data_IF_891106603366
#
_entry.id   IF_891106603366
#
_cell.length_a   1.000
_cell.length_b   1.000
_cell.length_c   1.000
_cell.angle_alpha   90.00
_cell.angle_beta   90.00
_cell.angle_gamma   90.00
#
_symmetry.space_group_name_H-M   'P 1'
#
loop_
_entity.id
_entity.type
_entity.pdbx_description
1 polymer ?
#
# COMPACT_ATOMS: atom_id res chain seq x y z
N UNK A 1 -48.34 6.07 56.92
CA UNK A 1 -46.97 6.75 56.91
C UNK A 1 -46.82 6.27 55.45
N UNK A 2 -47.21 6.79 54.51
CA UNK A 2 -47.18 6.69 52.91
C UNK A 2 -48.10 7.82 52.06
N UNK A 3 -47.95 9.00 52.44
CA UNK A 3 -48.48 10.14 51.55
C UNK A 3 -47.01 10.49 50.81
N UNK A 4 -46.06 10.09 50.67
CA UNK A 4 -44.91 10.19 49.77
C UNK A 4 -44.25 9.26 49.31
N UNK A 5 -44.73 8.33 47.92
CA UNK A 5 -44.10 7.47 47.14
C UNK A 5 -43.94 8.36 45.95
N UNK A 6 -42.54 8.10 45.06
CA UNK A 6 -42.58 8.43 43.84
C UNK A 6 -42.79 7.95 43.21
N UNK A 7 -43.55 6.96 43.08
CA UNK A 7 -44.29 6.02 42.32
C UNK A 7 -45.71 6.61 42.21
N UNK A 8 -45.57 6.89 40.65
CA UNK A 8 -47.09 7.24 40.29
C UNK A 8 -47.71 6.60 40.27
N UNK A 9 -49.23 7.01 40.82
CA UNK A 9 -50.19 5.89 40.74
C UNK A 9 -50.63 5.29 42.16
N UNK A 10 -49.39 4.99 42.86
CA UNK A 10 -49.81 4.18 44.23
C UNK A 10 -50.30 4.37 45.01
N UNK A 11 -50.23 5.89 45.21
CA UNK A 11 -51.21 7.15 45.76
C UNK A 11 -52.84 6.94 45.85
N UNK A 12 -53.01 6.29 44.63
CA UNK A 12 -54.32 6.51 44.23
C UNK A 12 -55.02 4.89 44.16
N UNK A 13 -54.60 3.98 44.15
CA UNK A 13 -54.84 2.68 44.95
C UNK A 13 -54.75 2.47 46.82
N UNK A 14 -54.09 3.52 47.35
CA UNK A 14 -54.32 3.54 49.08
C UNK A 14 -55.09 4.89 49.54
N UNK A 15 -55.05 5.36 48.70
CA UNK A 15 -56.48 6.74 48.79
C UNK A 15 -58.01 6.02 49.37
N UNK A 16 -58.75 6.45 50.04
CA UNK A 16 -60.31 6.06 50.34
C UNK A 16 -61.38 6.26 48.77
N UNK A 17 -61.24 5.37 47.94
CA UNK A 17 -62.31 5.84 47.22
C UNK A 17 -63.21 4.40 46.93
N UNK A 18 -63.50 4.78 45.39
CA UNK A 18 -64.80 3.44 44.85
C UNK A 18 -63.61 2.54 44.57
N UNK A 19 -64.15 0.77 44.72
CA UNK A 19 -63.09 -0.44 44.28
C UNK A 19 -63.04 -0.19 42.56
N UNK A 20 -64.14 0.42 41.47
CA UNK A 20 -63.40 0.24 40.20
C UNK A 20 -62.34 1.10 40.06
N UNK A 21 -62.50 2.48 40.96
CA UNK A 21 -61.43 3.78 41.03
C UNK A 21 -60.16 2.95 40.91
N UNK A 22 -60.01 2.21 42.18
CA UNK A 22 -58.82 1.35 42.15
C UNK A 22 -58.66 0.44 41.17
N UNK A 23 -59.13 -0.79 40.85
CA UNK A 23 -59.23 -1.41 39.98
C UNK A 23 -58.43 -0.99 38.58
N UNK A 24 -59.04 0.10 38.58
CA UNK A 24 -58.07 1.00 36.97
C UNK A 24 -57.12 1.32 37.50
N UNK A 25 -56.73 1.84 38.10
CA UNK A 25 -55.17 2.57 38.92
C UNK A 25 -53.94 1.32 39.13
N UNK A 26 -55.21 0.33 39.60
CA UNK A 26 -53.66 -1.05 39.37
C UNK A 26 -53.43 -1.74 38.48
N UNK A 27 -54.74 -1.39 37.05
CA UNK A 27 -54.77 -2.22 36.11
C UNK A 27 -53.62 -1.26 35.09
N UNK A 28 -53.60 -0.03 35.13
CA UNK A 28 -52.84 1.21 34.41
C UNK A 28 -51.71 0.81 34.94
N UNK A 29 -51.22 0.61 36.19
CA UNK A 29 -49.29 0.71 36.68
C UNK A 29 -49.29 -0.75 36.15
N UNK A 30 -49.82 -1.98 36.13
CA UNK A 30 -49.26 -3.40 35.62
C UNK A 30 -49.42 -2.60 33.75
N UNK A 31 -49.96 -2.25 33.24
CA UNK A 31 -50.03 -2.17 31.91
C UNK A 31 -48.40 -0.84 31.66
N UNK A 32 -48.48 0.10 32.24
CA UNK A 32 -47.30 0.58 32.73
C UNK A 32 -46.18 0.16 32.57
N UNK A 33 -46.27 -0.64 33.70
CA UNK A 33 -44.81 -1.54 34.24
C UNK A 33 -44.66 -2.28 33.34
N UNK A 34 -45.43 -3.10 32.61
CA UNK A 34 -45.50 -4.04 31.31
C UNK A 34 -44.94 -3.20 29.94
N UNK A 35 -45.65 -2.24 29.63
CA UNK A 35 -44.89 -1.65 28.83
C UNK A 35 -43.44 -1.76 28.79
N UNK A 36 -43.16 -0.59 29.87
CA UNK A 36 -41.39 -0.33 30.28
C UNK A 36 -40.12 -1.48 30.59
N UNK A 37 -41.51 -2.59 31.22
CA UNK A 37 -40.08 -3.61 31.11
C UNK A 37 -39.87 -4.21 29.89
N UNK A 38 -40.94 -4.35 28.56
CA UNK A 38 -40.64 -4.85 27.32
C UNK A 38 -39.55 -3.46 26.37
N UNK A 39 -40.02 -2.17 26.94
CA UNK A 39 -39.00 -1.22 26.32
C UNK A 39 -37.94 -1.71 26.76
N UNK A 40 -37.90 -1.58 28.12
CA UNK A 40 -35.93 -1.82 28.75
C UNK A 40 -35.35 -2.66 28.19
N UNK A 41 -35.97 -4.22 27.84
CA UNK A 41 -35.51 -5.22 27.33
C UNK A 41 -35.34 -5.01 25.99
N UNK A 42 -36.11 -4.64 25.18
CA UNK A 42 -35.61 -4.23 24.03
C UNK A 42 -34.86 -3.30 23.76
N UNK A 43 -34.09 -2.14 24.52
CA UNK A 43 -33.28 -1.40 24.71
C UNK A 43 -31.95 -2.27 25.20
N UNK A 44 -32.18 -3.18 26.06
CA UNK A 44 -30.77 -4.04 26.34
C UNK A 44 -30.46 -4.97 25.73
N UNK A 45 -31.65 -5.28 24.78
CA UNK A 45 -30.63 -6.52 23.06
C UNK A 45 -30.46 -5.34 22.37
N UNK A 46 -30.54 -4.62 22.28
CA UNK A 46 -29.91 -3.31 21.39
C UNK A 46 -28.70 -2.70 21.89
N UNK A 47 -28.54 -2.48 22.86
CA UNK A 47 -27.49 -2.20 24.01
C UNK A 47 -25.96 -3.20 23.85
N UNK A 48 -26.80 -5.09 23.67
CA UNK A 48 -26.00 -5.75 23.65
C UNK A 48 -25.38 -6.69 22.33
N UNK A 49 -26.56 -5.71 21.22
CA UNK A 49 -25.77 -5.80 20.04
C UNK A 49 -24.67 -5.21 19.29
N UNK A 50 -23.85 -4.10 20.49
CA UNK A 50 -22.72 -3.26 20.00
C UNK A 50 -22.29 -3.01 18.91
N UNK A 51 -23.65 -2.36 18.38
CA UNK A 51 -23.91 -0.85 17.23
C UNK A 51 -23.24 -0.35 16.83
N UNK A 52 -22.10 -0.06 15.80
CA UNK A 52 -21.56 1.20 16.03
C UNK A 52 -21.60 2.13 14.54
N UNK A 53 -21.53 3.43 15.52
CA UNK A 53 -22.30 4.63 14.34
C UNK A 53 -20.77 5.27 13.50
N UNK A 54 -20.55 5.16 12.67
CA UNK A 54 -19.32 6.07 11.71
C UNK A 54 -19.71 7.47 11.80
N UNK A 55 -19.24 8.26 11.74
CA UNK A 55 -18.83 10.05 11.75
C UNK A 55 -18.10 10.52 10.81
N UNK A 56 -18.29 10.84 9.86
CA UNK A 56 -16.92 11.41 8.95
C UNK A 56 -17.18 12.78 9.14
N UNK A 57 -16.04 13.51 9.55
CA UNK A 57 -15.57 14.77 9.07
C UNK A 57 -14.37 14.95 8.62
N UNK A 58 -14.82 16.29 7.63
CA UNK A 58 -14.18 16.97 7.04
C UNK A 58 -13.08 17.91 7.59
N UNK A 59 -12.16 17.77 8.47
CA UNK A 59 -11.12 18.80 9.01
C UNK A 59 -10.06 19.82 7.92
N UNK A 60 -10.10 20.64 7.63
CA UNK A 60 -9.26 21.74 6.66
C UNK A 60 -8.06 22.08 7.45
N UNK A 61 -7.47 21.92 6.69
CA UNK A 61 -5.87 21.84 8.05
C UNK A 61 -4.90 22.93 6.88
N UNK A 62 -4.90 23.86 7.50
CA UNK A 62 -3.99 25.09 6.79
C UNK A 62 -2.50 24.74 6.59
N UNK A 63 -2.01 23.93 7.08
CA UNK A 63 -0.57 23.35 7.33
C UNK A 63 -1.03 21.90 6.97
N UNK A 64 -0.15 20.94 6.71
CA UNK A 64 0.00 19.63 6.08
C UNK A 64 1.13 19.21 6.12
N UNK A 65 1.44 18.20 6.60
CA UNK A 65 2.35 17.61 6.46
C UNK A 65 2.85 16.90 5.23
N UNK A 66 3.46 16.82 4.28
CA UNK A 66 3.88 16.59 2.75
C UNK A 66 4.06 14.93 3.12
N UNK A 67 3.17 13.88 2.45
CA UNK A 67 3.50 12.54 2.56
C UNK A 67 4.72 11.92 2.08
N UNK A 68 5.40 10.76 2.43
CA UNK A 68 6.42 10.28 1.75
C UNK A 68 6.06 10.17 0.08
N UNK A 69 7.00 9.77 -0.40
CA UNK A 69 6.53 9.54 -1.85
C UNK A 69 7.81 8.36 -2.35
N UNK A 70 7.22 7.79 -3.28
CA UNK A 70 8.02 6.07 -3.19
C UNK A 70 8.25 5.98 -4.93
N UNK A 71 9.20 6.08 -5.37
CA UNK A 71 8.78 5.51 -7.04
C UNK A 71 10.53 4.37 -7.27
N UNK A 72 9.51 3.57 -7.97
CA UNK A 72 9.99 1.99 -8.76
C UNK A 72 10.29 2.28 -10.09
N UNK A 73 11.35 2.69 -10.60
CA UNK A 73 11.41 1.68 -11.88
C UNK A 73 11.18 0.40 -12.64
N UNK A 74 10.14 0.38 -13.05
CA UNK A 74 9.65 -0.75 -14.13
C UNK A 74 10.54 -1.55 -14.28
N UNK A 75 12.25 -1.06 -14.68
CA UNK A 75 12.68 -2.26 -15.09
C UNK A 75 13.76 -2.71 -13.70
N UNK A 76 14.23 -3.51 -13.50
CA UNK A 76 14.67 -3.95 -12.34
C UNK A 76 16.37 -4.10 -12.56
N UNK A 77 16.82 -4.08 -14.09
CA UNK A 77 18.00 -4.16 -13.92
C UNK A 77 18.72 -3.55 -15.14
N UNK A 78 19.80 -2.73 -15.06
CA UNK A 78 20.34 -2.23 -16.66
C UNK A 78 20.79 -2.93 -17.75
N UNK A 79 20.57 -2.72 -18.94
CA UNK A 79 20.91 -3.66 -20.18
C UNK A 79 22.27 -3.69 -19.86
N UNK A 80 23.35 -2.59 -19.79
CA UNK A 80 24.71 -2.79 -19.83
C UNK A 80 25.07 -3.39 -18.66
N UNK A 81 24.78 -3.32 -17.75
CA UNK A 81 25.42 -3.98 -16.56
C UNK A 81 25.26 -5.38 -16.39
N UNK A 82 23.89 -5.65 -17.01
CA UNK A 82 23.35 -7.47 -16.91
C UNK A 82 24.73 -7.66 -18.19
N UNK A 83 24.57 -6.99 -19.33
CA UNK A 83 26.41 -7.60 -19.98
C UNK A 83 27.88 -7.87 -19.59
N UNK A 84 27.95 -7.82 -18.18
CA UNK A 84 29.20 -7.61 -17.16
C UNK A 84 28.82 -8.69 -16.70
N UNK A 85 30.61 -9.38 -16.57
CA UNK A 85 30.74 -11.11 -15.98
C UNK A 85 30.16 -11.51 -14.78
N UNK A 86 29.90 -10.81 -14.23
CA UNK A 86 28.66 -11.02 -12.98
C UNK A 86 27.22 -11.51 -13.05
N UNK A 87 27.05 -11.45 -14.10
CA UNK A 87 25.88 -12.24 -14.55
C UNK A 87 25.75 -13.30 -14.78
N UNK A 88 26.96 -13.14 -15.61
CA UNK A 88 27.51 -14.58 -16.44
C UNK A 88 27.86 -15.47 -15.47
N UNK A 89 28.78 -15.25 -14.13
CA UNK A 89 28.53 -16.38 -13.38
C UNK A 89 27.25 -16.59 -12.62
N UNK A 90 26.64 -16.04 -12.53
CA UNK A 90 25.19 -16.38 -11.81
C UNK A 90 24.59 -17.40 -12.52
N UNK A 91 24.35 -16.84 -14.46
CA UNK A 91 24.04 -17.37 -15.18
C UNK A 91 24.73 -18.94 -15.58
N UNK A 92 25.96 -19.44 -15.55
CA UNK A 92 26.62 -20.45 -15.42
C UNK A 92 26.15 -21.33 -14.45
N UNK A 93 26.49 -20.57 -13.00
CA UNK A 93 25.84 -21.46 -12.08
C UNK A 93 24.81 -21.98 -11.73
N UNK A 94 23.46 -21.19 -12.48
CA UNK A 94 22.55 -21.89 -12.81
C UNK A 94 22.37 -23.10 -13.87
N UNK A 95 22.69 -22.43 -15.16
CA UNK A 95 22.90 -24.07 -16.09
C UNK A 95 23.58 -25.06 -15.13
N UNK A 96 24.60 -24.56 -14.69
CA UNK A 96 25.41 -25.47 -14.03
C UNK A 96 24.92 -26.71 -12.72
N UNK A 97 23.90 -26.38 -12.62
CA UNK A 97 22.84 -26.69 -11.89
C UNK A 97 21.54 -27.64 -12.31
N UNK A 98 21.41 -27.74 -13.31
CA UNK A 98 20.71 -28.03 -14.25
C UNK A 98 21.30 -28.75 -15.49
N UNK A 99 22.81 -29.22 -14.89
CA UNK A 99 23.09 -30.05 -15.97
C UNK A 99 23.22 -29.83 -17.35
N UNK A 100 23.57 -28.71 -18.02
CA UNK A 100 23.74 -28.09 -18.83
C UNK A 100 24.96 -27.30 -19.23
N UNK A 101 25.37 -27.24 -20.72
CA UNK A 101 26.54 -27.05 -20.85
C UNK A 101 26.47 -25.14 -20.63
N UNK A 102 28.38 -24.55 -20.76
CA UNK A 102 28.17 -23.58 -20.53
C UNK A 102 27.87 -22.66 -21.35
N UNK A 103 27.36 -21.90 -21.45
CA UNK A 103 27.05 -20.27 -22.32
C UNK A 103 28.45 -19.55 -22.43
N UNK A 104 28.93 -19.52 -23.86
CA UNK A 104 30.27 -18.95 -24.19
C UNK A 104 30.10 -17.55 -24.88
N UNK A 105 28.71 -16.92 -24.68
CA UNK A 105 29.07 -15.60 -25.30
C UNK A 105 27.68 -14.44 -24.48
N UNK A 106 28.45 -13.57 -24.14
CA UNK A 106 27.25 -12.39 -24.27
C UNK A 106 25.77 -12.04 -24.43
N UNK A 107 26.04 -12.71 -25.99
CA UNK A 107 24.61 -12.49 -26.47
C UNK A 107 23.66 -13.77 -26.40
N UNK A 108 24.55 -14.86 -25.93
CA UNK A 108 23.92 -16.34 -25.48
C UNK A 108 23.48 -15.98 -24.37
N UNK A 109 24.03 -15.14 -22.94
CA UNK A 109 24.11 -14.68 -21.69
C UNK A 109 22.44 -14.25 -21.80
N UNK A 110 21.97 -13.13 -22.73
CA UNK A 110 20.39 -12.46 -23.20
C UNK A 110 19.83 -13.43 -23.34
N UNK A 111 19.74 -13.94 -24.87
CA UNK A 111 18.95 -15.37 -25.05
C UNK A 111 18.56 -16.42 -23.93
N UNK A 112 19.75 -16.56 -23.05
CA UNK A 112 19.67 -17.51 -22.03
C UNK A 112 18.92 -17.07 -20.74
N UNK A 113 18.84 -15.13 -20.46
CA UNK A 113 18.36 -14.93 -19.34
C UNK A 113 16.44 -14.58 -20.14
N UNK A 114 16.56 -14.00 -21.19
CA UNK A 114 15.33 -14.40 -22.00
C UNK A 114 14.20 -15.34 -21.83
N UNK A 115 14.25 -16.77 -21.64
CA UNK A 115 14.10 -18.08 -21.28
C UNK A 115 14.22 -18.35 -19.99
N UNK A 116 14.88 -17.82 -19.08
CA UNK A 116 15.02 -18.43 -17.34
C UNK A 116 13.94 -17.79 -16.50
N UNK A 117 13.30 -16.33 -16.97
CA UNK A 117 12.36 -15.96 -16.23
C UNK A 117 12.96 -14.98 -15.38
N UNK A 118 12.30 -13.73 -15.39
CA UNK A 118 13.29 -12.38 -14.25
C UNK A 118 13.11 -13.04 -13.09
N UNK A 119 12.26 -13.48 -12.34
CA UNK A 119 12.23 -13.75 -11.71
C UNK A 119 13.22 -14.84 -10.81
N UNK A 120 13.47 -15.77 -11.20
CA UNK A 120 14.56 -17.22 -10.87
C UNK A 120 15.54 -16.61 -11.15
N UNK A 121 15.91 -15.58 -11.76
CA UNK A 121 17.57 -14.89 -12.31
C UNK A 121 17.67 -13.98 -10.96
N UNK A 122 16.58 -13.35 -10.48
CA UNK A 122 16.84 -11.86 -9.93
C UNK A 122 17.03 -12.78 -8.30
N UNK A 123 16.51 -14.26 -8.04
CA UNK A 123 16.45 -14.56 -6.84
C UNK A 123 18.04 -15.51 -6.29
N UNK A 124 18.56 -15.46 -7.47
CA UNK A 124 20.12 -16.23 -7.56
C UNK A 124 21.31 -15.11 -7.07
N UNK A 125 20.55 -13.43 -7.70
CA UNK A 125 21.71 -12.70 -7.60
C UNK A 125 22.04 -11.88 -5.98
N UNK A 126 23.38 -12.08 -5.75
CA UNK A 126 23.92 -11.14 -4.37
C UNK A 126 22.76 -9.80 -4.25
N UNK A 127 22.47 -9.12 -2.82
CA UNK A 127 21.73 -7.93 -3.02
C UNK A 127 22.94 -6.94 -3.32
N UNK A 128 24.15 -6.85 -3.46
CA UNK A 128 24.81 -5.87 -3.62
C UNK A 128 25.14 -5.72 -5.30
N UNK A 129 25.00 -6.55 -5.84
CA UNK A 129 25.54 -6.91 -6.81
C UNK A 129 24.05 -6.03 -7.90
N UNK A 130 22.39 -6.71 -7.43
CA UNK A 130 21.15 -5.91 -7.39
C UNK A 130 21.64 -4.30 -7.79
N UNK A 131 22.06 -4.27 -6.48
CA UNK A 131 21.99 -2.56 -5.98
C UNK A 131 22.89 -2.16 -7.29
N UNK A 132 23.46 -2.10 -7.43
CA UNK A 132 24.87 -1.66 -8.34
C UNK A 132 24.82 -1.43 -10.30
N UNK A 133 23.58 -3.43 -10.53
CA UNK A 133 23.06 -2.91 -11.45
C UNK A 133 21.61 -2.60 -11.82
N UNK A 134 20.94 -1.58 -10.64
CA UNK A 134 19.99 -0.94 -11.24
C UNK A 134 20.00 0.35 -10.98
N UNK A 135 18.90 1.22 -11.59
CA UNK A 135 19.11 2.27 -12.53
C UNK A 135 19.30 3.74 -10.97
N UNK A 136 20.07 3.85 -11.12
CA UNK A 136 21.01 4.84 -9.98
C UNK A 136 19.73 6.47 -9.87
N UNK A 137 19.42 6.72 -8.99
CA UNK A 137 18.76 8.01 -8.58
C UNK A 137 19.10 9.13 -9.45
N UNK A 138 20.67 9.51 -9.24
CA UNK A 138 20.83 10.29 -10.16
C UNK A 138 21.15 10.65 -11.57
N UNK A 139 21.02 9.63 -12.16
CA UNK A 139 20.58 9.33 -13.87
C UNK A 139 19.00 9.50 -14.40
N UNK A 140 17.93 8.68 -13.35
CA UNK A 140 16.92 9.27 -13.18
C UNK A 140 16.43 10.10 -12.92
N UNK A 141 16.33 11.32 -12.13
CA UNK A 141 16.01 12.38 -11.56
C UNK A 141 16.72 13.70 -12.35
N UNK A 142 16.06 14.07 -13.75
CA UNK A 142 16.68 15.07 -14.37
C UNK A 142 16.30 16.51 -12.93
N UNK A 143 15.18 16.65 -13.09
CA UNK A 143 14.79 17.81 -12.36
C UNK A 143 13.76 17.88 -11.08
N UNK A 144 13.72 18.44 -9.59
CA UNK A 144 12.75 18.20 -8.62
C UNK A 144 12.73 19.58 -7.78
N UNK A 145 11.36 19.86 -7.64
CA UNK A 145 10.92 21.00 -7.36
C UNK A 145 9.75 20.90 -6.11
N UNK A 146 10.21 21.31 -4.86
CA UNK A 146 9.36 21.58 -3.70
C UNK A 146 8.77 22.53 -3.54
N UNK A 147 7.57 22.81 -4.01
CA UNK A 147 7.11 24.33 -3.50
C UNK A 147 7.95 25.22 -4.48
N UNK A 148 8.06 25.52 -5.51
CA UNK A 148 9.28 26.01 -6.07
C UNK A 148 10.10 26.24 -5.97
N UNK A 149 10.84 25.58 -4.85
CA UNK A 149 12.28 25.49 -4.78
C UNK A 149 13.24 24.17 -4.73
N UNK A 150 14.29 24.01 -5.56
CA UNK A 150 15.14 22.85 -5.82
C UNK A 150 14.71 22.22 -4.65
N UNK A 151 15.07 21.05 -4.52
CA UNK A 151 14.85 19.82 -3.84
C UNK A 151 16.22 19.44 -3.51
N UNK A 152 16.78 19.53 -2.05
CA UNK A 152 17.54 19.17 -1.64
C UNK A 152 18.15 17.50 -1.59
N UNK A 153 19.07 17.86 -2.52
CA UNK A 153 19.44 15.87 -2.68
C UNK A 153 19.57 15.34 -2.06
N UNK A 154 20.13 15.75 -0.70
CA UNK A 154 20.59 14.95 0.50
C UNK A 154 19.46 14.88 1.46
N UNK A 155 18.47 15.31 1.04
CA UNK A 155 17.02 14.64 2.09
C UNK A 155 16.62 13.60 1.15
N UNK A 156 16.77 13.29 0.13
CA UNK A 156 16.36 12.25 -0.57
C UNK A 156 16.68 10.61 -0.30
N UNK A 157 16.45 10.32 0.99
CA UNK A 157 17.30 9.00 1.34
C UNK A 157 16.64 7.79 0.66
N UNK A 158 17.65 7.12 0.03
CA UNK A 158 17.44 5.58 -0.89
C UNK A 158 17.37 4.89 0.53
N UNK A 159 15.72 4.50 0.81
CA UNK A 159 15.30 3.69 1.10
C UNK A 159 15.49 2.49 -0.01
N UNK A 160 16.69 1.67 0.29
CA UNK A 160 16.38 -0.11 -0.31
C UNK A 160 15.02 -0.75 0.49
N UNK A 161 14.31 -0.64 -0.02
CA UNK A 161 13.12 -2.11 1.05
C UNK A 161 14.34 -3.27 0.96
N UNK A 162 14.74 -3.21 2.05
CA UNK A 162 14.99 -4.99 1.88
C UNK A 162 14.04 -5.04 3.26
N UNK A 163 13.12 -5.80 2.61
CA UNK A 163 12.39 -6.50 2.98
C UNK A 163 12.08 -7.96 2.23
N UNK A 164 13.00 -9.06 2.50
CA UNK A 164 13.62 -10.36 1.49
C UNK A 164 15.30 -10.31 1.32
N UNK A 165 16.10 -11.02 2.19
CA UNK A 165 16.54 -11.35 1.44
C UNK A 165 16.50 -11.83 0.36
N UNK A 166 17.25 -11.79 -1.14
CA UNK A 166 16.24 -12.36 -2.36
C UNK A 166 15.05 -12.08 -3.03
N UNK A 167 14.44 -11.54 -3.10
CA UNK A 167 13.53 -10.89 -4.12
C UNK A 167 13.31 -9.42 -4.97
N UNK A 168 12.80 -9.00 -5.90
CA UNK A 168 12.91 -7.87 -6.65
C UNK A 168 12.07 -6.56 -5.90
N UNK A 169 12.33 -6.06 -5.56
CA UNK A 169 12.07 -4.41 -5.51
C UNK A 169 13.03 -3.18 -5.44
N UNK A 170 13.67 -2.99 -6.91
CA UNK A 170 15.01 -1.64 -6.35
C UNK A 170 13.84 -0.44 -6.78
N UNK A 171 13.69 -0.12 -5.01
CA UNK A 171 12.67 1.03 -4.90
C UNK A 171 14.01 2.35 -4.66
N UNK A 172 13.62 3.35 -5.37
CA UNK A 172 13.88 4.66 -5.29
C UNK A 172 12.74 5.34 -4.47
N UNK A 173 12.67 5.39 -3.30
CA UNK A 173 12.17 5.91 -2.49
C UNK A 173 12.75 7.30 -2.04
N UNK A 174 11.84 8.56 -2.89
CA UNK A 174 12.08 9.61 -2.90
C UNK A 174 11.56 10.18 -1.79
N UNK A 175 11.88 10.23 -0.47
CA UNK A 175 11.35 10.58 0.24
C UNK A 175 11.65 12.15 0.77
N UNK A 176 10.86 12.76 0.23
CA UNK A 176 11.42 14.02 1.08
C UNK A 176 10.44 14.42 2.37
N UNK A 177 11.33 14.61 2.96
CA UNK A 177 10.90 15.32 4.10
C UNK A 177 10.78 16.97 4.46
N UNK A 178 9.68 16.77 3.90
CA UNK A 178 9.45 18.18 3.68
C UNK A 178 8.47 18.81 5.01
N UNK A 179 9.28 19.46 6.24
CA UNK A 179 9.21 20.14 7.08
C UNK A 179 7.92 20.97 6.93
N UNK A 180 6.38 20.44 6.81
CA UNK A 180 5.28 21.38 6.45
C UNK A 180 5.66 22.13 5.16
N UNK A 181 3.79 21.85 4.01
CA UNK A 181 3.58 22.47 3.24
C UNK A 181 2.65 23.30 3.77
N UNK A 182 2.43 24.54 3.43
CA UNK A 182 1.68 25.55 3.63
C UNK A 182 0.93 25.63 2.72
N UNK A 183 1.32 24.81 1.19
CA UNK A 183 1.18 25.24 -0.28
C UNK A 183 1.12 26.05 -1.02
N UNK A 184 1.59 26.36 -2.44
CA UNK A 184 0.83 26.52 -3.57
C UNK A 184 1.20 25.51 -4.31
N UNK A 185 2.35 25.05 -4.45
CA UNK A 185 3.20 24.19 -5.95
C UNK A 185 3.29 22.63 -5.04
N UNK A 186 3.54 22.12 -4.71
CA UNK A 186 3.60 20.89 -4.17
C UNK A 186 4.95 20.55 -4.66
N UNK A 187 5.50 18.76 -4.87
CA UNK A 187 6.02 18.37 -5.27
C UNK A 187 6.01 18.13 -7.16
N UNK A 188 7.32 18.21 -7.61
CA UNK A 188 7.13 18.25 -9.17
C UNK A 188 8.74 17.76 -9.46
N UNK A 189 8.65 16.51 -10.43
CA UNK A 189 9.47 15.42 -10.51
C UNK A 189 9.90 15.37 -12.17
N UNK A 190 10.43 15.40 -12.66
CA UNK A 190 10.79 14.95 -14.19
C UNK A 190 11.94 13.58 -14.09
N UNK A 191 11.34 13.35 -14.83
CA UNK A 191 12.37 11.55 -14.51
C UNK A 191 12.67 10.95 -15.96
N UNK A 192 13.54 10.73 -16.21
CA UNK A 192 14.55 9.68 -17.03
C UNK A 192 14.36 8.13 -17.04
N UNK A 193 13.62 7.73 -17.68
CA UNK A 193 13.11 5.80 -17.84
C UNK A 193 14.66 5.12 -18.47
N UNK A 194 15.21 6.14 -18.98
CA UNK A 194 16.42 4.99 -19.41
C UNK A 194 15.81 3.50 -20.23
N UNK A 195 15.31 4.25 -21.48
CA UNK A 195 14.17 3.18 -22.16
C UNK A 195 14.85 2.12 -22.62
N UNK A 196 16.33 2.75 -23.32
CA UNK A 196 17.57 1.71 -23.75
C UNK A 196 18.19 0.82 -22.83
N UNK A 197 18.02 0.86 -21.63
CA UNK A 197 18.75 0.38 -20.36
C UNK A 197 17.89 -0.69 -20.40
N UNK A 198 16.33 -1.15 -21.13
CA UNK A 198 15.07 -2.14 -20.88
C UNK A 198 15.87 -3.09 -21.11
N UNK A 199 15.20 -4.29 -20.53
CA UNK A 199 15.17 -5.69 -20.97
C UNK A 199 14.43 -6.20 -21.70
N UNK A 200 14.15 -6.42 -22.69
CA UNK A 200 12.30 -6.31 -23.80
C UNK A 200 11.52 -7.18 -22.74
N UNK A 201 12.03 -8.77 -22.61
CA UNK A 201 11.55 -9.39 -22.45
C UNK A 201 11.17 -9.74 -20.27
N UNK A 202 12.17 -8.69 -19.98
CA UNK A 202 11.97 -8.92 -18.41
C UNK A 202 11.10 -7.61 -18.07
N UNK A 203 10.82 -6.64 -19.09
CA UNK A 203 10.21 -5.47 -18.70
C UNK A 203 8.77 -5.51 -19.85
N UNK A 204 7.70 -5.46 -19.24
CA UNK A 204 6.42 -5.61 -20.36
C UNK A 204 5.86 -4.83 -20.36
N UNK A 205 6.59 -3.13 -19.04
CA UNK A 205 5.76 -2.51 -19.64
C UNK A 205 7.12 -1.13 -19.09
N UNK A 206 6.98 -0.01 -19.83
CA UNK A 206 8.00 0.81 -19.37
C UNK A 206 7.50 2.17 -18.30
N UNK A 207 7.63 2.60 -17.48
CA UNK A 207 8.03 3.76 -16.82
C UNK A 207 7.92 3.49 -15.42
N UNK A 208 7.29 3.95 -14.61
CA UNK A 208 7.77 4.13 -12.97
C UNK A 208 6.65 3.84 -12.22
N UNK A 209 6.59 2.85 -10.82
CA UNK A 209 5.72 2.97 -9.84
C UNK A 209 6.24 3.55 -8.99
N UNK A 210 4.81 4.54 -8.31
CA UNK A 210 4.63 5.33 -7.91
C UNK A 210 4.00 5.16 -6.49
N UNK A 211 4.13 5.64 -5.40
CA UNK A 211 3.41 4.99 -3.85
C UNK A 211 3.24 6.48 -3.67
N UNK A 212 2.38 6.65 -3.15
CA UNK A 212 2.15 8.02 -1.83
C UNK A 212 1.48 7.74 -0.73
N UNK A 213 2.57 7.77 -0.14
CA UNK A 213 1.86 7.02 1.69
C UNK A 213 2.61 8.10 2.74
N UNK A 214 1.86 7.61 3.93
CA UNK A 214 2.10 8.33 5.39
C UNK A 214 3.96 8.14 5.84
N UNK A 215 4.39 8.73 6.36
CA UNK A 215 5.93 9.34 6.25
C UNK A 215 6.19 7.48 7.66
N UNK A 216 4.99 7.61 8.39
CA UNK A 216 5.26 6.23 9.60
C UNK A 216 5.30 4.51 8.59
N UNK A 217 4.87 4.93 7.37
CA UNK A 217 4.00 3.51 6.93
C UNK A 217 5.22 2.82 6.33
N UNK A 218 5.14 1.43 5.80
CA UNK A 218 6.20 0.45 5.14
C UNK A 218 5.28 0.71 3.79
N UNK A 219 6.25 1.16 2.77
CA UNK A 219 5.81 1.27 1.70
C UNK A 219 5.97 0.29 0.71
N UNK A 220 4.50 -0.49 -0.26
CA UNK A 220 4.59 -1.72 -1.21
C UNK A 220 4.06 -1.31 -2.25
N UNK A 221 4.77 -0.90 -2.69
CA UNK A 221 4.88 0.00 -4.41
C UNK A 221 4.06 -0.81 -5.50
N UNK A 222 4.49 -2.36 -5.43
CA UNK A 222 4.54 -3.43 -6.39
C UNK A 222 2.68 -3.75 -6.08
N UNK A 223 2.41 -3.43 -4.81
CA UNK A 223 1.05 -4.00 -4.80
C UNK A 223 0.16 -2.64 -5.20
N UNK A 224 0.43 -1.73 -4.33
CA UNK A 224 -0.28 0.08 -3.83
C UNK A 224 -0.19 0.69 -4.90
N UNK A 225 0.95 0.57 -5.81
CA UNK A 225 1.96 2.15 -6.42
C UNK A 225 0.76 1.97 -7.98
N UNK A 226 0.76 3.30 -8.18
CA UNK A 226 0.42 3.95 -9.43
C UNK A 226 1.22 3.77 -10.71
N UNK A 227 1.30 3.48 -11.57
CA UNK A 227 2.08 3.53 -12.90
C UNK A 227 1.90 4.80 -13.60
N UNK A 228 3.05 5.39 -13.55
CA UNK A 228 3.32 6.48 -14.43
C UNK A 228 4.60 6.24 -15.85
N UNK A 229 3.46 6.13 -16.99
CA UNK A 229 4.21 6.39 -18.15
C UNK A 229 4.98 7.39 -18.57
N UNK A 230 6.07 6.90 -19.67
CA UNK A 230 6.89 8.10 -20.40
C UNK A 230 5.97 9.08 -20.87
N UNK A 231 6.71 9.79 -21.31
CA UNK A 231 6.14 10.79 -22.66
C UNK A 231 4.85 11.38 -21.68
N UNK A 232 3.67 11.07 -20.50
CA UNK A 232 2.96 12.22 -19.94
C UNK A 232 3.10 12.68 -18.82
N UNK A 233 2.37 14.01 -18.61
CA UNK A 233 2.96 15.03 -17.54
C UNK A 233 1.38 14.17 -16.44
N UNK A 234 2.01 13.20 -15.29
CA UNK A 234 1.19 12.54 -14.39
C UNK A 234 0.67 13.67 -13.11
N UNK A 235 0.00 14.26 -12.80
CA UNK A 235 -0.45 15.12 -11.69
C UNK A 235 -1.09 14.35 -10.71
N UNK A 236 -1.01 14.09 -9.74
CA UNK A 236 -1.05 13.08 -8.32
C UNK A 236 -1.51 14.12 -7.33
N UNK A 237 -3.15 13.94 -7.23
CA UNK A 237 -4.20 14.94 -6.43
C UNK A 237 -4.09 13.67 -4.86
N UNK A 238 -4.02 14.12 -3.44
CA UNK A 238 -3.80 13.44 -2.79
C UNK A 238 -4.48 14.06 -1.38
N UNK A 239 -5.45 13.32 -0.97
CA UNK A 239 -5.90 13.71 0.62
C UNK A 239 -6.13 12.76 1.41
N UNK A 240 -5.61 13.35 2.98
CA UNK A 240 -5.10 12.28 4.12
C UNK A 240 -6.46 12.15 4.51
N UNK A 241 -6.61 10.87 4.77
CA UNK A 241 -8.03 10.30 5.65
C UNK A 241 -7.58 9.50 6.84
N UNK A 242 -7.44 10.08 8.21
CA UNK A 242 -7.83 9.67 8.97
C UNK A 242 -9.11 8.63 9.57
N UNK A 243 -8.66 7.09 9.92
CA UNK A 243 -9.71 6.23 10.21
C UNK A 243 -9.31 5.83 11.59
N UNK A 244 -10.31 6.29 12.50
CA UNK A 244 -10.38 5.56 13.73
C UNK A 244 -10.84 4.48 13.95
N UNK A 245 -10.63 3.71 14.33
CA UNK A 245 -11.48 2.23 14.45
C UNK A 245 -11.69 1.77 16.22
N UNK A 246 -12.62 1.05 16.53
CA UNK A 246 -12.97 0.83 18.44
C UNK A 246 -12.75 -0.22 18.52
N UNK A 247 -12.25 -0.54 19.68
CA UNK A 247 -11.48 -1.35 20.54
C UNK A 247 -12.59 -2.31 20.92
N UNK A 248 -12.48 -3.85 21.45
CA UNK A 248 -13.42 -4.49 21.52
C UNK A 248 -13.86 -4.31 22.79
N UNK A 249 -15.49 -4.34 23.03
CA UNK A 249 -16.72 -5.21 22.35
C UNK A 249 -16.79 -4.24 21.18
N UNK A 250 -16.94 -3.10 20.88
CA UNK A 250 -17.53 -2.95 19.55
C UNK A 250 -16.51 -3.06 18.13
N UNK A 251 -15.46 -3.26 18.43
CA UNK A 251 -14.71 -3.62 16.91
C UNK A 251 -13.53 -4.78 17.54
N UNK A 252 -12.64 -5.09 16.46
CA UNK A 252 -10.77 -5.59 16.91
C UNK A 252 -10.27 -5.48 16.41
N UNK A 253 -10.25 -3.88 17.09
CA UNK A 253 -8.61 -3.03 16.69
C UNK A 253 -7.72 -2.97 17.94
N UNK A 254 -6.89 -2.88 17.40
CA UNK A 254 -5.37 -3.24 18.29
C UNK A 254 -4.05 -2.22 17.91
N UNK A 255 -3.38 -1.42 18.99
CA UNK A 255 -2.77 -0.50 19.01
C UNK A 255 -1.54 -1.35 19.64
N UNK A 256 -0.22 -1.74 18.93
CA UNK A 256 0.71 -2.46 19.28
C UNK A 256 1.85 -1.40 19.62
N UNK A 257 2.17 -1.43 20.63
CA UNK A 257 3.02 -0.87 21.71
C UNK A 257 4.55 -0.37 21.03
N UNK A 258 5.16 -1.39 20.12
CA UNK A 258 6.41 -1.01 19.05
C UNK A 258 5.86 -0.28 17.88
N UNK A 259 6.62 0.82 16.86
CA UNK A 259 6.56 1.41 15.63
C UNK A 259 6.58 0.18 14.57
N UNK A 260 6.41 -1.25 15.14
CA UNK A 260 6.51 -1.87 14.19
C UNK A 260 5.12 -3.12 13.78
N UNK A 261 4.39 -2.57 13.92
CA UNK A 261 2.91 -3.16 13.79
C UNK A 261 2.23 -2.41 12.86
N UNK A 262 2.33 -1.81 11.64
CA UNK A 262 1.45 -1.52 10.42
C UNK A 262 1.08 -2.81 10.16
N UNK A 263 -0.63 -3.03 9.66
CA UNK A 263 -1.51 -4.03 9.43
C UNK A 263 -0.70 -4.79 8.04
N UNK A 264 -0.29 -4.20 7.43
CA UNK A 264 0.05 -4.80 6.20
C UNK A 264 1.20 -5.79 6.36
N UNK A 265 2.34 -5.46 7.07
CA UNK A 265 3.44 -5.56 8.05
C UNK A 265 3.11 -7.06 8.81
N UNK A 266 2.50 -6.64 9.50
CA UNK A 266 1.69 -7.97 10.25
C UNK A 266 1.63 -9.23 9.65
N UNK A 267 0.65 -8.73 8.49
CA UNK A 267 0.11 -9.63 7.51
C UNK A 267 0.60 -10.29 6.88
N UNK A 268 1.40 -9.14 5.95
CA UNK A 268 2.90 -10.25 5.10
C UNK A 268 3.52 -11.42 6.32
N UNK A 269 3.72 -11.30 7.57
CA UNK A 269 4.40 -11.70 8.80
C UNK A 269 3.92 -12.85 9.06
N UNK A 270 2.96 -12.12 8.91
CA UNK A 270 1.88 -13.91 9.43
C UNK A 270 1.71 -14.96 8.56
N UNK A 271 1.57 -14.53 7.09
CA UNK A 271 1.95 -15.37 6.02
C UNK A 271 3.11 -15.99 6.19
N UNK A 272 4.35 -15.32 5.80
CA UNK A 272 5.67 -15.70 6.16
C UNK A 272 5.59 -17.30 7.20
N UNK A 273 5.27 -16.56 8.27
CA UNK A 273 4.95 -17.67 9.34
C UNK A 273 4.36 -18.78 9.16
N UNK A 274 3.42 -18.64 8.62
CA UNK A 274 2.51 -20.35 7.63
C UNK A 274 3.32 -21.00 6.54
N UNK A 275 4.11 -20.15 5.77
CA UNK A 275 5.15 -21.00 4.98
C UNK A 275 5.99 -21.33 5.24
N UNK A 276 6.21 -21.20 6.57
CA UNK A 276 7.84 -21.93 7.16
C UNK A 276 7.44 -23.45 7.69
N UNK A 277 6.11 -22.63 8.57
CA UNK A 277 5.64 -24.18 9.63
C UNK A 277 5.00 -24.95 8.60
N UNK A 278 4.22 -24.67 7.64
CA UNK A 278 3.64 -25.70 6.77
C UNK A 278 4.11 -26.61 5.49
N UNK A 279 5.00 -25.58 4.80
CA UNK A 279 5.63 -25.52 3.62
C UNK A 279 7.51 -25.55 3.58
N UNK A 280 7.80 -25.48 5.04
CA UNK A 280 9.57 -24.98 5.12
C UNK A 280 10.19 -24.82 3.89
N UNK A 281 9.62 -23.76 4.18
CA UNK A 281 9.95 -22.81 2.71
C UNK A 281 9.88 -21.10 3.10
N UNK A 282 10.20 -20.23 2.46
CA UNK A 282 10.32 -18.97 2.69
C UNK A 282 10.41 -18.27 1.32
N UNK A 283 9.19 -17.40 1.60
CA UNK A 283 9.09 -16.10 0.23
C UNK A 283 10.13 -14.99 0.71
N UNK A 284 11.08 -15.51 -0.17
CA UNK A 284 12.00 -14.26 0.06
C UNK A 284 11.13 -12.27 -0.03
N UNK A 285 9.67 -12.19 -0.87
CA UNK A 285 8.88 -11.09 -0.65
C UNK A 285 8.49 -10.33 0.51
N UNK A 286 8.40 -11.15 1.54
CA UNK A 286 7.71 -11.40 2.42
C UNK A 286 8.90 -11.43 4.19
N UNK A 287 9.72 -11.00 3.99
CA UNK A 287 11.04 -11.06 4.96
C UNK A 287 10.53 -10.01 5.91
N UNK A 288 10.87 -10.58 7.45
CA UNK A 288 11.00 -10.01 8.54
C UNK A 288 12.08 -9.96 9.82
N UNK A 289 12.95 -8.76 10.24
CA UNK A 289 13.48 -9.05 11.20
C UNK A 289 14.84 -9.47 11.31
N UNK A 290 15.68 -8.74 12.23
CA UNK A 290 17.19 -9.49 12.29
C UNK A 290 16.96 -10.77 12.94
N UNK A 291 15.98 -11.62 13.74
CA UNK A 291 15.77 -12.67 14.11
C UNK A 291 15.76 -14.25 12.93
N UNK A 292 14.93 -13.81 12.04
CA UNK A 292 14.89 -13.88 11.02
C UNK A 292 16.39 -14.47 9.94
N UNK A 293 16.86 -14.42 10.02
CA UNK A 293 18.26 -14.34 9.63
C UNK A 293 19.37 -16.07 9.56
N UNK A 294 18.60 -16.46 10.78
CA UNK A 294 19.11 -17.74 11.42
C UNK A 294 18.04 -18.62 10.87
N UNK A 295 16.85 -18.54 10.92
CA UNK A 295 15.56 -19.67 10.36
C UNK A 295 16.10 -20.35 8.81
N UNK A 296 15.87 -18.79 8.08
CA UNK A 296 15.66 -19.11 6.65
C UNK A 296 17.34 -19.22 6.04
N UNK A 297 18.88 -19.38 6.81
CA UNK A 297 19.58 -20.00 6.43
C UNK A 297 20.08 -21.45 6.04
N UNK A 298 18.99 -22.38 6.91
CA UNK A 298 18.53 -23.81 7.02
C UNK A 298 16.96 -23.97 6.26
N UNK A 299 16.38 -22.95 6.12
CA UNK A 299 15.41 -23.48 4.87
C UNK A 299 15.91 -22.59 3.45
N UNK A 300 15.34 -23.38 2.53
CA UNK A 300 15.52 -23.22 1.09
C UNK A 300 14.23 -21.49 0.71
N UNK A 301 13.92 -21.09 -0.35
CA UNK A 301 12.79 -20.69 -0.90
C UNK A 301 11.97 -21.23 -1.27
N UNK A 302 11.04 -20.91 -1.87
CA UNK A 302 9.59 -22.48 -2.03
C UNK A 302 10.01 -22.24 -3.84
N UNK A 303 11.48 -22.58 -4.19
CA UNK A 303 11.74 -23.05 -5.41
C UNK A 303 11.44 -24.12 -5.96
N UNK A 304 11.23 -25.38 -5.11
CA UNK A 304 11.02 -27.14 -5.79
C UNK A 304 9.50 -26.88 -5.75
N UNK A 305 8.97 -27.47 -6.89
CA UNK A 305 7.83 -27.92 -7.46
C UNK A 305 6.89 -28.38 -6.49
N UNK A 306 7.34 -28.91 -4.88
CA UNK A 306 6.47 -29.64 -3.79
C UNK A 306 6.47 -27.87 -3.12
N UNK A 307 7.14 -27.42 -2.60
CA UNK A 307 7.07 -26.31 -2.09
C UNK A 307 5.91 -25.16 -2.72
N UNK A 308 6.10 -24.63 -4.17
CA UNK A 308 5.47 -24.19 -4.94
C UNK A 308 4.76 -24.41 -4.99
N UNK A 309 3.82 -25.80 -5.03
CA UNK A 309 2.49 -25.70 -4.95
C UNK A 309 1.84 -25.94 -3.22
N UNK A 310 2.51 -25.86 -2.54
CA UNK A 310 2.77 -25.81 -0.65
C UNK A 310 2.01 -24.08 -0.89
N UNK A 311 3.07 -23.52 -1.09
CA UNK A 311 3.16 -22.26 -0.90
C UNK A 311 1.60 -21.34 -2.07
N UNK A 312 1.65 -21.81 -2.56
CA UNK A 312 0.67 -21.43 -3.50
C UNK A 312 -0.92 -21.81 -3.05
N UNK A 313 -1.00 -22.73 -2.58
CA UNK A 313 -2.60 -22.91 -1.24
C UNK A 313 -2.88 -22.62 -0.40
N UNK A 314 -1.33 -22.68 0.43
CA UNK A 314 -1.35 -21.06 1.70
C UNK A 314 -2.01 -20.28 1.17
N UNK A 315 -1.30 -19.47 0.21
CA UNK A 315 -1.42 -17.96 -0.52
C UNK A 315 -2.63 -17.57 -0.88
N UNK A 316 -3.41 -18.94 -1.69
CA UNK A 316 -5.06 -18.71 -2.04
C UNK A 316 -5.69 -18.65 -0.35
N UNK A 317 -5.24 -19.39 0.30
CA UNK A 317 -6.32 -19.37 2.35
C UNK A 317 -5.84 -17.77 1.92
N UNK A 318 -5.17 -16.99 2.16
CA UNK A 318 -4.64 -16.17 2.66
C UNK A 318 -5.54 -14.84 1.72
N UNK A 319 -5.49 -14.91 1.06
CA UNK A 319 -6.12 -14.01 -0.70
C UNK A 319 -7.73 -14.00 0.19
N UNK A 320 -7.91 -15.51 0.28
CA UNK A 320 -9.81 -15.75 0.68
C UNK A 320 -9.92 -15.24 1.97
N UNK A 321 -9.02 -14.66 2.97
CA UNK A 321 -9.10 -13.58 4.22
C UNK A 321 -9.28 -15.33 5.58
N UNK A 322 -8.84 -16.58 5.23
CA UNK A 322 -8.75 -17.83 5.76
C UNK A 322 -7.53 -17.82 6.76
N UNK A 323 -6.65 -16.90 6.60
CA UNK A 323 -5.25 -17.17 7.65
C UNK A 323 -5.07 -15.54 8.06
N UNK A 324 -4.44 -15.43 9.03
CA UNK A 324 -3.76 -13.97 9.69
C UNK A 324 -4.95 -13.08 9.83
N UNK A 325 -6.20 -13.19 9.68
CA UNK A 325 -7.22 -12.23 9.65
C UNK A 325 -7.37 -11.84 11.23
N UNK A 326 -7.57 -12.96 11.83
CA UNK A 326 -7.79 -12.69 13.29
C UNK A 326 -5.64 -11.86 14.31
N UNK A 327 -4.98 -12.77 13.94
CA UNK A 327 -3.70 -12.13 14.13
C UNK A 327 -3.00 -10.82 14.09
N UNK A 328 -3.66 -10.57 13.18
CA UNK A 328 -3.30 -9.02 12.43
C UNK A 328 -4.50 -8.16 12.10
N UNK A 329 -5.01 -7.86 13.95
CA UNK A 329 -5.99 -6.98 13.69
C UNK A 329 -5.93 -5.79 12.99
N UNK A 330 -6.82 -4.75 12.53
CA UNK A 330 -6.59 -3.64 12.49
C UNK A 330 -6.25 -2.57 13.29
N UNK A 331 -5.52 -1.52 12.91
CA UNK A 331 -4.98 -0.56 14.10
C UNK A 331 -5.91 0.15 14.35
N UNK A 332 -6.38 0.85 15.56
CA UNK A 332 -6.78 1.71 16.25
C UNK A 332 -7.39 2.86 15.40
N UNK A 333 -6.01 3.46 15.22
CA UNK A 333 -5.82 4.65 14.08
C UNK A 333 -5.12 4.32 12.98
N UNK A 334 -5.80 4.72 11.88
CA UNK A 334 -4.81 4.24 10.50
C UNK A 334 -4.87 5.87 9.32
N UNK A 335 -3.80 5.76 9.17
CA UNK A 335 -3.60 7.17 8.19
C UNK A 335 -3.51 6.87 6.85
N UNK A 336 -4.68 6.72 6.09
CA UNK A 336 -4.58 6.47 4.66
C UNK A 336 -4.70 7.66 3.90
N UNK A 337 -3.74 7.91 2.37
CA UNK A 337 -3.57 8.85 1.57
C UNK A 337 -4.26 8.36 0.50
N UNK A 338 -5.60 8.69 -0.11
CA UNK A 338 -6.02 8.86 -1.49
C UNK A 338 -5.98 9.45 -2.40
N UNK A 339 -5.63 8.94 -3.41
CA UNK A 339 -4.94 9.29 -4.99
C UNK A 339 -6.23 9.39 -5.62
N UNK A 340 -6.16 10.97 -6.28
CA UNK A 340 -6.71 11.00 -7.88
C UNK A 340 -5.60 11.39 -8.33
N UNK A 341 -5.50 10.55 -9.91
CA UNK A 341 -4.46 10.29 -11.09
C UNK A 341 -5.35 11.19 -11.93
N UNK A 342 -4.52 12.13 -12.70
CA UNK A 342 -4.54 13.07 -13.78
C UNK A 342 -3.35 12.72 -14.94
N UNK A 343 -3.86 12.64 -16.25
CA UNK A 343 -2.96 12.00 -17.14
C UNK A 343 -3.04 13.47 -18.19
N UNK A 344 -2.48 13.68 -18.61
CA UNK A 344 -1.90 14.81 -19.71
C UNK A 344 -0.58 14.77 -20.62
N UNK A 345 -0.81 14.19 -21.75
CA UNK A 345 -0.04 14.22 -22.76
C UNK A 345 1.43 15.57 -22.84
N UNK A 346 2.29 15.02 -22.94
CA UNK A 346 3.37 16.54 -22.88
C UNK A 346 3.59 17.24 -24.41
N UNK A 347 3.19 16.07 -25.20
CA UNK A 347 3.11 16.90 -26.48
C UNK A 347 2.95 18.59 -27.02
N UNK A 348 3.64 19.65 -26.82
CA UNK A 348 3.53 20.49 -26.99
C UNK A 348 2.81 20.70 -28.51
N UNK A 349 1.36 21.12 -28.69
CA UNK A 349 0.33 21.31 -29.74
C UNK A 349 1.37 22.36 -30.27
N UNK A 350 1.89 22.64 -31.58
CA UNK A 350 2.15 24.33 -32.17
C UNK A 350 1.55 24.26 -32.79
N UNK A 351 0.43 25.45 -32.38
CA UNK A 351 -0.89 26.00 -32.96
C UNK A 351 -0.05 26.78 -33.84
N UNK A 352 -0.41 26.39 -34.93
CA UNK A 352 0.21 26.96 -36.44
C UNK A 352 -1.01 27.98 -36.76
N UNK A 353 -1.16 29.06 -36.39
CA UNK A 353 -2.29 30.22 -37.01
C UNK A 353 -1.66 30.75 -38.26
N UNK A 354 -2.42 30.01 -39.66
CA UNK A 354 -1.95 30.96 -40.98
C UNK A 354 -3.31 31.77 -40.77
N UNK A 355 -3.11 32.73 -41.96
CA UNK A 355 -3.84 34.20 -42.18
C UNK A 355 -5.14 33.14 -43.01
N UNK A 356 -6.28 33.69 -43.06
CA UNK A 356 -6.99 32.74 -43.80
C UNK A 356 -7.18 33.41 -44.90
N UNK A 357 -6.57 34.36 -45.60
CA UNK A 357 -6.34 34.67 -47.06
C UNK A 357 -5.01 35.29 -47.00
N UNK A 358 -4.19 35.07 -47.61
CA UNK A 358 -2.69 35.35 -48.33
C UNK A 358 -3.02 36.27 -49.37
N UNK A 359 -2.33 37.04 -49.04
CA UNK A 359 -2.33 38.77 -49.93
C UNK A 359 -1.48 38.48 -50.99
N UNK A 360 -2.17 38.07 -52.11
CA UNK A 360 -1.04 37.69 -53.89
C UNK A 360 -1.22 38.96 -53.87
N UNK A 361 0.19 39.98 -54.02
CA UNK A 361 0.49 40.97 -54.72
C UNK A 361 -0.62 41.23 -56.11
N UNK A 362 -1.41 42.22 -56.65
CA UNK A 362 -1.50 42.28 -57.46
C UNK A 362 -0.74 42.62 -59.15
N UNK A 363 -0.64 41.68 -59.87
CA UNK A 363 0.40 41.84 -61.30
C UNK A 363 0.30 42.98 -61.63
N UNK A 364 0.93 43.88 -61.67
CA UNK A 364 0.49 45.09 -62.88
C UNK A 364 0.34 44.97 -64.22
N UNK A 365 -0.27 45.57 -63.92
CA UNK A 365 -1.03 45.31 -65.72
C UNK A 365 -0.23 46.68 -66.54
N UNK A 366 0.37 45.60 -68.00
CA UNK A 366 1.31 46.91 -68.75
C UNK A 366 0.09 47.55 -69.30
#
# INVERSE_FOLDING_TARGET
MTRFTSLVGIRYTLLNGSASWKLFWIGAIFLGTGCSVYHLNRLFLVFREHTIKTTINHVHSRTQRFPHVTICNLNHLRRSLVAQNSIYAVISGLKRKQGKDYVKDGQDVFNTLEKMGQKEILNQMATELKTRQSHQLDTMLISCMFDNQPCNVRFLYVFICVHGLRDLSFLYVVVLDCKLSVFVDGLRMELFVELNEYIGKFSSTSGFKLLVHDTNSVPFPVEDGVIVSPGTHTQIAFKKTVIHNVRYPFGNCRDGETRKYFTEQCSKSCLQEHLLSHCKCYDPRYSFGTDFNLRTKLLGQCDSTQSEKCANEITKQYNAGGICVEECPLRCMNNFVKLDVFYNQLNNILIDKHPSYSYSPSKPTE
#
